data_IF_255389654927
#
_entry.id   IF_255389654927
#
_cell.length_a   1.000
_cell.length_b   1.000
_cell.length_c   1.000
_cell.angle_alpha   90.00
_cell.angle_beta   90.00
_cell.angle_gamma   90.00
#
_symmetry.space_group_name_H-M   'P 1'
#
loop_
_entity.id
_entity.type
_entity.pdbx_description
1 polymer ?
#
# COMPACT_ATOMS: atom_id res chain seq x y z
N UNK A 1 -43.35 12.60 -26.72
CA UNK A 1 -41.91 11.96 -26.02
C UNK A 1 -41.02 12.85 -25.88
N UNK A 2 -40.95 13.25 -24.62
CA UNK A 2 -40.22 14.12 -23.76
C UNK A 2 -39.32 13.91 -22.62
N UNK A 3 -40.14 12.84 -21.89
CA UNK A 3 -40.28 12.31 -20.74
C UNK A 3 -38.80 10.66 -20.69
N UNK A 4 -39.02 10.25 -21.40
CA UNK A 4 -38.23 9.72 -21.95
C UNK A 4 -36.53 9.56 -22.51
N UNK A 5 -36.40 11.15 -22.94
CA UNK A 5 -34.79 11.01 -22.81
C UNK A 5 -34.05 12.06 -22.40
N UNK A 6 -35.04 12.56 -20.78
CA UNK A 6 -34.49 13.50 -20.06
C UNK A 6 -34.26 12.66 -19.08
N UNK A 7 -32.59 12.50 -18.57
CA UNK A 7 -32.23 12.12 -17.33
C UNK A 7 -32.71 12.33 -16.15
N UNK A 8 -33.27 13.44 -16.01
CA UNK A 8 -33.76 14.20 -14.99
C UNK A 8 -35.09 13.76 -14.59
N UNK A 9 -35.92 13.54 -15.57
CA UNK A 9 -37.36 12.70 -16.03
C UNK A 9 -37.19 11.77 -15.58
N UNK A 10 -36.28 10.90 -15.84
CA UNK A 10 -36.20 9.00 -15.36
C UNK A 10 -35.85 9.40 -13.88
N UNK A 11 -35.06 10.17 -13.68
CA UNK A 11 -34.76 10.39 -12.04
C UNK A 11 -36.13 10.23 -11.13
N UNK A 12 -36.92 11.09 -11.52
CA UNK A 12 -38.00 11.68 -10.87
C UNK A 12 -39.13 10.32 -10.74
N UNK A 13 -39.61 9.92 -12.17
CA UNK A 13 -40.22 8.90 -12.21
C UNK A 13 -39.86 7.53 -11.64
N UNK A 14 -38.49 7.37 -11.49
CA UNK A 14 -37.71 6.37 -10.95
C UNK A 14 -38.42 6.59 -9.12
N UNK A 15 -38.14 7.63 -8.58
CA UNK A 15 -38.59 7.91 -7.65
C UNK A 15 -40.17 8.08 -6.91
N UNK A 16 -40.98 8.69 -7.85
CA UNK A 16 -42.57 8.40 -8.41
C UNK A 16 -42.58 6.83 -7.70
N UNK A 17 -41.96 6.10 -8.31
CA UNK A 17 -42.23 4.48 -8.76
C UNK A 17 -42.16 3.93 -7.01
N UNK A 18 -40.78 4.53 -6.72
CA UNK A 18 -40.40 4.03 -5.14
C UNK A 18 -41.28 4.73 -3.85
N UNK A 19 -42.25 6.02 -4.30
CA UNK A 19 -43.20 6.42 -3.52
C UNK A 19 -44.44 5.74 -3.48
N UNK A 20 -45.02 5.14 -4.56
CA UNK A 20 -46.45 4.56 -5.11
C UNK A 20 -46.07 3.10 -4.75
N UNK A 21 -44.66 2.30 -3.90
CA UNK A 21 -44.69 1.53 -3.28
C UNK A 21 -45.68 0.87 -2.55
N UNK A 22 -46.37 -0.17 -2.39
CA UNK A 22 -47.02 -0.97 -0.66
C UNK A 22 -46.44 -0.80 0.41
N UNK A 23 -46.54 -0.87 1.78
CA UNK A 23 -45.45 -0.79 2.34
C UNK A 23 -44.65 -1.77 3.01
N UNK A 24 -45.24 -2.99 2.11
CA UNK A 24 -44.12 -4.03 2.59
C UNK A 24 -42.84 -3.55 1.26
N UNK A 25 -43.18 -3.71 -0.25
CA UNK A 25 -42.21 -3.79 -1.08
C UNK A 25 -41.44 -2.45 -0.83
N UNK A 26 -41.74 -0.91 0.25
CA UNK A 26 -40.66 -0.21 0.16
C UNK A 26 -39.93 -1.06 1.32
N UNK A 27 -40.50 -1.60 2.16
CA UNK A 27 -39.28 -2.48 3.39
C UNK A 27 -38.50 -3.08 2.93
N UNK A 28 -38.94 -4.06 2.18
CA UNK A 28 -38.08 -4.44 1.23
C UNK A 28 -36.90 -3.77 0.48
N UNK A 29 -36.93 -2.89 -0.75
CA UNK A 29 -36.16 -2.08 -1.13
C UNK A 29 -35.64 -1.46 -0.28
N UNK A 30 -35.64 -0.69 0.76
CA UNK A 30 -35.16 0.11 1.79
C UNK A 30 -33.70 -0.99 2.10
N UNK A 31 -34.88 -1.95 2.67
CA UNK A 31 -33.71 -2.84 3.44
C UNK A 31 -32.10 -3.44 2.70
N UNK A 32 -32.62 -4.04 1.40
CA UNK A 32 -31.68 -3.73 0.26
C UNK A 32 -30.77 -3.17 -0.09
N UNK A 33 -31.38 -1.74 -0.58
CA UNK A 33 -30.69 -0.48 -0.18
C UNK A 33 -29.86 -0.50 0.23
N UNK A 34 -30.01 -0.61 1.92
CA UNK A 34 -29.08 -0.44 2.97
C UNK A 34 -28.42 -1.44 3.15
N UNK A 35 -28.35 -3.09 2.60
CA UNK A 35 -27.39 -3.94 2.54
C UNK A 35 -26.53 -2.94 1.66
N UNK A 36 -26.55 -2.81 0.28
CA UNK A 36 -25.91 -2.74 -1.08
C UNK A 36 -24.92 -1.42 -0.62
N UNK A 37 -25.29 -0.38 0.22
CA UNK A 37 -24.95 0.39 0.86
C UNK A 37 -23.43 0.26 1.64
N UNK A 38 -24.20 -0.71 2.91
CA UNK A 38 -23.51 -1.45 3.81
C UNK A 38 -22.32 -2.35 3.40
N UNK A 39 -22.34 -2.64 2.44
CA UNK A 39 -21.41 -3.78 1.54
C UNK A 39 -20.98 -2.97 1.18
N UNK A 40 -20.71 -2.25 0.18
CA UNK A 40 -20.59 -0.99 -0.79
C UNK A 40 -19.30 -0.22 0.46
N UNK A 41 -20.21 0.28 1.55
CA UNK A 41 -18.46 0.77 2.54
C UNK A 41 -17.72 0.05 2.81
N UNK A 42 -17.76 -1.23 3.20
CA UNK A 42 -17.03 -2.54 3.93
C UNK A 42 -15.86 -2.76 2.61
N UNK A 43 -15.93 -3.06 1.78
CA UNK A 43 -15.53 -2.95 0.46
C UNK A 43 -14.70 -2.08 0.36
N UNK A 44 -15.43 -0.73 0.10
CA UNK A 44 -14.43 0.60 0.24
C UNK A 44 -13.24 1.02 1.11
N UNK A 45 -13.62 0.12 2.48
CA UNK A 45 -13.06 1.18 4.10
C UNK A 45 -12.17 -0.29 3.58
N UNK A 46 -12.02 -1.77 3.17
CA UNK A 46 -11.52 -2.80 3.95
C UNK A 46 -10.01 -2.49 2.39
N UNK A 47 -10.67 -1.70 1.10
CA UNK A 47 -9.72 -1.46 0.28
C UNK A 47 -8.73 0.17 0.44
N UNK A 48 -9.44 0.72 1.18
CA UNK A 48 -8.37 1.65 1.51
C UNK A 48 -7.29 1.43 2.81
N UNK A 49 -7.75 0.52 3.54
CA UNK A 49 -7.08 -0.44 4.56
C UNK A 49 -5.65 -0.98 4.42
N UNK A 50 -6.02 -1.90 3.46
CA UNK A 50 -5.20 -2.63 2.44
C UNK A 50 -4.53 -1.46 1.61
N UNK A 51 -4.88 -0.42 1.28
CA UNK A 51 -3.51 0.60 0.46
C UNK A 51 -2.85 0.85 1.43
N UNK A 52 -3.45 1.33 2.96
CA UNK A 52 -2.75 2.03 3.60
C UNK A 52 -1.76 1.26 4.51
N UNK A 53 -2.00 -0.23 4.95
CA UNK A 53 -0.68 -1.32 5.13
C UNK A 53 0.20 -1.56 4.37
N UNK A 54 -0.32 -1.42 2.97
CA UNK A 54 0.45 -1.43 1.95
C UNK A 54 1.49 -0.88 1.76
N UNK A 55 1.48 0.29 2.06
CA UNK A 55 1.76 1.46 2.02
C UNK A 55 3.22 1.42 3.45
N UNK A 56 2.71 1.40 4.45
CA UNK A 56 3.50 1.27 5.74
C UNK A 56 4.33 0.25 5.73
N UNK A 57 4.24 -1.28 5.35
CA UNK A 57 4.85 -1.97 4.89
C UNK A 57 6.10 -2.15 3.60
N UNK A 58 5.88 -1.10 2.77
CA UNK A 58 6.69 -0.97 2.05
C UNK A 58 7.43 0.03 2.44
N UNK A 59 7.28 1.02 3.11
CA UNK A 59 7.92 2.14 3.64
C UNK A 59 8.86 1.14 4.92
N UNK A 60 8.16 0.46 5.80
CA UNK A 60 9.26 -0.26 7.16
C UNK A 60 10.50 -1.37 6.27
N UNK A 61 10.02 -2.12 5.26
CA UNK A 61 10.45 -3.42 4.27
C UNK A 61 11.86 -2.33 3.45
N UNK A 62 11.32 -1.09 2.97
CA UNK A 62 12.65 -0.09 2.42
C UNK A 62 13.45 0.61 3.03
N UNK A 63 13.18 0.93 3.70
CA UNK A 63 13.78 1.55 5.38
C UNK A 63 14.91 0.62 5.22
N UNK A 64 14.30 -0.40 5.77
CA UNK A 64 15.49 -1.56 6.53
C UNK A 64 16.27 -2.50 5.74
N UNK A 65 16.03 -2.26 4.43
CA UNK A 65 17.00 -2.85 3.50
C UNK A 65 17.75 -1.98 2.82
N UNK A 66 17.42 -0.47 3.01
CA UNK A 66 17.95 0.74 2.31
C UNK A 66 19.22 0.73 4.03
N UNK A 67 19.09 0.90 5.18
CA UNK A 67 20.18 0.96 5.86
C UNK A 67 21.06 -0.12 5.98
N UNK A 68 20.57 -1.33 5.97
CA UNK A 68 21.29 -2.82 5.49
C UNK A 68 22.52 -2.45 4.65
N UNK A 69 22.13 -2.10 3.57
CA UNK A 69 22.86 -2.00 1.90
C UNK A 69 23.36 -0.63 1.96
N UNK A 70 23.35 0.30 3.01
CA UNK A 70 23.89 1.45 3.28
C UNK A 70 25.09 1.01 4.52
N UNK A 71 24.61 0.61 5.02
CA UNK A 71 26.40 -0.28 6.54
C UNK A 71 26.68 -0.77 5.86
N UNK A 72 26.23 -1.45 4.54
CA UNK A 72 27.73 -2.64 3.86
C UNK A 72 28.13 -1.81 2.84
N UNK A 73 27.60 -0.72 2.38
CA UNK A 73 28.23 0.04 1.45
C UNK A 73 29.24 0.71 2.38
N UNK A 74 29.39 1.61 3.23
CA UNK A 74 30.11 2.03 3.96
C UNK A 74 31.33 0.94 4.53
N UNK A 75 30.48 0.02 5.11
CA UNK A 75 31.72 -1.20 5.82
C UNK A 75 32.83 -1.57 4.11
N UNK A 76 32.50 -1.43 3.10
CA UNK A 76 33.14 -1.47 1.68
C UNK A 76 33.50 -0.39 1.79
N UNK A 77 33.40 0.86 1.19
CA UNK A 77 34.43 1.62 1.23
C UNK A 77 35.42 2.26 2.33
N UNK A 78 35.08 1.56 4.01
CA UNK A 78 36.24 1.59 4.91
C UNK A 78 37.15 0.80 4.72
N UNK A 79 36.41 -0.52 3.97
CA UNK A 79 37.98 -1.32 3.22
C UNK A 79 38.85 -1.13 2.86
N UNK A 80 38.00 -0.49 1.71
CA UNK A 80 38.93 -0.32 0.28
C UNK A 80 39.94 1.37 0.74
N UNK A 81 39.45 1.93 2.12
CA UNK A 81 40.52 2.89 2.35
C UNK A 81 41.71 2.30 2.98
N UNK A 82 40.76 1.60 4.28
CA UNK A 82 42.21 1.06 4.93
C UNK A 82 43.47 0.10 3.98
N UNK A 83 42.73 -0.70 2.88
CA UNK A 83 43.60 -1.44 2.45
C UNK A 83 44.80 -0.61 1.52
N UNK A 84 44.09 1.24 1.04
CA UNK A 84 45.31 1.94 0.45
C UNK A 84 45.80 2.19 1.28
N UNK A 85 45.47 2.18 2.40
CA UNK A 85 46.63 2.69 3.20
C UNK A 85 47.82 1.42 3.71
N UNK A 86 47.26 0.22 3.35
CA UNK A 86 48.42 -0.98 3.59
C UNK A 86 48.25 -1.37 4.74
N UNK A 87 47.14 -0.89 5.76
CA UNK A 87 46.95 -1.51 6.76
C UNK A 87 46.82 -3.54 6.55
N UNK A 88 46.96 -3.83 7.58
CA UNK A 88 47.05 -5.29 7.67
C UNK A 88 45.52 -6.12 7.37
N UNK A 89 45.61 -6.73 6.58
CA UNK A 89 43.97 -7.35 6.58
C UNK A 89 43.46 -7.96 7.75
N UNK A 90 43.80 -8.64 8.82
CA UNK A 90 43.20 -8.80 9.87
C UNK A 90 42.56 -7.90 10.57
N UNK A 91 43.10 -6.38 10.39
CA UNK A 91 42.58 -5.04 11.32
C UNK A 91 41.50 -4.19 10.21
N UNK A 92 41.52 -4.81 8.90
CA UNK A 92 40.49 -4.46 8.00
C UNK A 92 39.60 -5.46 8.59
N UNK A 93 39.24 -6.73 8.72
CA UNK A 93 38.14 -7.48 8.85
C UNK A 93 37.46 -7.10 10.34
N UNK A 94 38.30 -6.93 11.30
CA UNK A 94 38.30 -6.33 12.70
C UNK A 94 37.18 -5.24 12.89
N UNK A 95 37.93 -4.14 11.75
CA UNK A 95 37.43 -3.11 11.64
C UNK A 95 36.08 -2.40 10.46
N UNK A 96 35.88 -3.41 9.63
CA UNK A 96 35.01 -3.56 8.47
C UNK A 96 33.77 -4.42 9.00
N UNK A 97 33.74 -5.06 9.48
CA UNK A 97 33.12 -6.46 9.86
C UNK A 97 33.06 -7.54 8.55
N UNK A 98 33.74 -6.85 7.59
CA UNK A 98 33.55 -8.01 6.25
C UNK A 98 34.67 -9.15 6.58
N UNK A 99 34.09 -10.03 5.62
CA UNK A 99 35.25 -11.73 5.53
C UNK A 99 36.12 -11.62 5.01
N UNK A 100 37.24 -12.42 4.73
CA UNK A 100 38.51 -12.01 4.29
C UNK A 100 38.51 -12.19 3.08
N UNK A 101 37.98 -13.31 2.26
CA UNK A 101 37.22 -12.98 0.96
C UNK A 101 36.50 -11.77 0.18
N UNK A 102 35.93 -11.43 0.80
CA UNK A 102 35.52 -9.92 0.42
C UNK A 102 36.42 -8.91 0.32
N UNK A 103 37.20 -8.70 1.85
CA UNK A 103 38.36 -7.65 1.29
C UNK A 103 39.63 -8.29 0.32
N UNK A 104 39.61 -9.48 0.07
CA UNK A 104 40.81 -9.79 -0.78
C UNK A 104 39.90 -9.44 -2.41
N UNK A 105 38.86 -9.68 -2.58
CA UNK A 105 38.24 -9.21 -3.91
C UNK A 105 37.88 -7.93 -4.14
N UNK A 106 38.28 -6.66 -3.29
CA UNK A 106 37.84 -5.24 -3.53
C UNK A 106 39.21 -4.71 -3.66
#
# INVERSE_FOLDING_TARGET
MLAQESTMMKKANDTITIMEMSPRDKWLYDSRMKYEHDRASCINEGYRQGIEVGILQGEIKGRQEGFADGSYQKALETAKLMKGMNYPISDICTVSGLSKEEIDTL
#
